data_IF_048612033982
#
_entry.id   IF_048612033982
#
_cell.length_a   1.000
_cell.length_b   1.000
_cell.length_c   1.000
_cell.angle_alpha   90.00
_cell.angle_beta   90.00
_cell.angle_gamma   90.00
#
_symmetry.space_group_name_H-M   'P 1'
#
loop_
_entity.id
_entity.type
_entity.pdbx_description
1 polymer ?
#
# COMPACT_ATOMS: atom_id res chain seq x y z
N UNK A 1 18.15 -34.25 4.53
CA UNK A 1 17.88 -33.66 5.88
C UNK A 1 18.80 -34.12 7.06
N UNK A 2 18.41 -35.64 7.35
CA UNK A 2 19.30 -36.14 8.62
C UNK A 2 20.86 -35.54 8.52
N UNK A 3 21.91 -35.23 7.46
CA UNK A 3 22.62 -34.91 7.55
C UNK A 3 22.78 -33.16 8.18
N UNK A 4 22.13 -32.90 7.77
CA UNK A 4 22.00 -30.95 8.13
C UNK A 4 21.20 -30.79 9.63
N UNK A 5 20.64 -31.65 9.78
CA UNK A 5 20.36 -32.01 11.32
C UNK A 5 21.50 -32.37 12.31
N UNK A 6 21.94 -32.94 12.37
CA UNK A 6 22.87 -33.87 13.01
C UNK A 6 23.87 -32.88 12.87
N UNK A 7 24.54 -32.11 11.66
CA UNK A 7 25.21 -31.28 12.17
C UNK A 7 25.17 -30.32 12.43
N UNK A 8 23.58 -29.64 12.43
CA UNK A 8 23.27 -28.87 13.70
C UNK A 8 23.50 -28.62 14.67
N UNK A 9 22.98 -30.14 15.01
CA UNK A 9 22.56 -30.61 16.80
C UNK A 9 24.14 -30.42 17.56
N UNK A 10 25.34 -30.78 16.74
CA UNK A 10 26.65 -30.91 17.54
C UNK A 10 27.21 -30.16 17.32
N UNK A 11 27.09 -28.92 16.41
CA UNK A 11 27.60 -27.36 16.82
C UNK A 11 27.17 -26.81 17.68
N UNK A 12 25.06 -26.69 17.51
CA UNK A 12 24.53 -25.73 18.22
C UNK A 12 24.76 -26.51 20.51
N UNK A 13 25.38 -27.94 20.27
CA UNK A 13 26.28 -28.68 21.64
C UNK A 13 27.44 -27.63 21.83
N UNK A 14 28.17 -27.92 20.73
CA UNK A 14 29.49 -27.18 20.73
C UNK A 14 29.53 -25.29 21.30
N UNK A 15 28.03 -24.91 20.73
CA UNK A 15 28.11 -23.39 20.77
C UNK A 15 27.25 -23.31 22.60
N UNK A 16 26.76 -23.88 23.00
CA UNK A 16 26.20 -23.63 24.12
C UNK A 16 26.96 -24.08 25.12
N UNK A 17 28.03 -25.04 25.02
CA UNK A 17 28.94 -25.73 25.91
C UNK A 17 29.28 -24.98 26.82
N UNK A 18 29.76 -23.99 26.79
CA UNK A 18 30.06 -22.35 27.89
C UNK A 18 29.34 -21.02 27.74
N UNK A 19 29.01 -20.57 28.59
CA UNK A 19 28.18 -19.33 28.39
C UNK A 19 29.03 -18.23 28.12
N UNK A 20 30.71 -18.53 28.94
CA UNK A 20 31.37 -17.48 28.18
C UNK A 20 32.80 -18.01 27.96
N UNK A 21 33.07 -17.61 26.97
CA UNK A 21 35.42 -17.97 27.24
C UNK A 21 36.21 -17.04 27.35
N UNK A 22 36.35 -16.29 28.56
CA UNK A 22 37.55 -15.60 28.77
C UNK A 22 38.50 -15.75 28.21
N UNK A 23 39.35 -15.16 27.15
CA UNK A 23 40.67 -14.99 26.01
C UNK A 23 41.47 -13.90 26.91
N UNK A 24 42.78 -13.62 27.76
CA UNK A 24 43.26 -12.01 28.31
C UNK A 24 42.10 -11.61 28.97
N UNK A 25 42.34 -10.42 28.76
CA UNK A 25 41.20 -9.19 29.65
C UNK A 25 39.93 -9.29 28.67
N UNK A 26 39.44 -10.07 27.96
CA UNK A 26 38.48 -10.47 26.81
C UNK A 26 37.32 -11.23 27.34
N UNK A 27 36.25 -10.68 27.30
CA UNK A 27 34.81 -12.28 27.98
C UNK A 27 34.24 -11.86 26.59
N UNK A 28 34.00 -13.67 26.25
CA UNK A 28 33.43 -14.01 24.45
C UNK A 28 32.35 -14.55 24.98
N UNK A 29 31.09 -14.50 24.42
CA UNK A 29 30.04 -15.16 24.47
C UNK A 29 29.69 -15.83 23.23
N UNK A 30 29.61 -16.97 22.94
CA UNK A 30 30.02 -17.73 21.62
C UNK A 30 27.70 -17.71 21.21
N UNK A 31 27.11 -17.73 22.30
CA UNK A 31 25.55 -17.69 21.60
C UNK A 31 25.39 -16.51 21.08
N UNK A 32 26.11 -15.31 21.61
CA UNK A 32 25.95 -13.75 20.53
C UNK A 32 25.88 -13.72 19.47
N UNK A 33 27.00 -14.52 19.22
CA UNK A 33 27.72 -14.59 17.86
C UNK A 33 26.89 -15.34 16.72
N UNK A 34 26.07 -16.56 17.34
CA UNK A 34 25.23 -16.90 17.09
C UNK A 34 23.59 -16.28 16.27
N UNK A 35 23.30 -15.96 17.82
CA UNK A 35 22.39 -14.64 17.65
C UNK A 35 22.43 -13.55 16.42
N UNK A 36 23.50 -12.73 16.62
CA UNK A 36 23.93 -11.37 15.39
C UNK A 36 23.83 -12.39 14.22
N UNK A 37 24.11 -13.67 14.01
CA UNK A 37 24.76 -14.20 12.04
C UNK A 37 23.17 -14.66 11.90
N UNK A 38 22.18 -15.30 13.01
CA UNK A 38 20.58 -15.55 12.75
C UNK A 38 19.89 -14.30 12.44
N UNK A 39 20.24 -13.16 12.86
CA UNK A 39 19.64 -11.89 12.79
C UNK A 39 19.72 -11.41 11.25
N UNK A 40 21.08 -11.30 11.11
CA UNK A 40 21.60 -10.53 9.64
C UNK A 40 21.27 -11.67 9.04
N UNK A 41 21.54 -13.15 8.88
CA UNK A 41 21.21 -14.08 7.61
C UNK A 41 19.41 -14.21 7.86
N UNK A 42 18.59 -13.95 8.75
CA UNK A 42 17.41 -13.84 8.16
C UNK A 42 16.39 -12.45 7.57
N UNK A 43 17.20 -11.19 7.61
CA UNK A 43 17.14 -10.10 7.60
C UNK A 43 17.68 -10.22 5.89
N UNK A 44 18.74 -10.55 5.61
CA UNK A 44 18.73 -10.81 4.20
C UNK A 44 17.73 -11.54 3.18
N UNK A 45 17.55 -12.63 4.07
CA UNK A 45 16.30 -13.90 3.59
C UNK A 45 15.02 -13.24 3.57
N UNK A 46 14.59 -12.53 3.92
CA UNK A 46 13.49 -11.65 4.05
C UNK A 46 13.26 -10.89 2.85
N UNK A 47 14.37 -10.15 2.46
CA UNK A 47 14.30 -9.68 0.77
C UNK A 47 14.86 -10.03 0.01
N UNK A 48 15.69 -10.91 0.26
CA UNK A 48 16.09 -12.18 -0.57
C UNK A 48 15.02 -13.05 -1.08
N UNK A 49 13.98 -12.97 -0.88
CA UNK A 49 12.72 -14.31 -0.44
C UNK A 49 11.38 -13.03 -1.63
N UNK A 50 11.65 -12.41 -1.76
CA UNK A 50 10.60 -10.90 -2.17
C UNK A 50 10.90 -11.40 -3.79
N UNK A 51 12.34 -11.93 -3.77
CA UNK A 51 12.73 -11.94 -5.94
C UNK A 51 12.51 -10.75 -6.25
N UNK A 52 12.54 -9.54 -5.82
CA UNK A 52 12.07 -8.43 -6.42
C UNK A 52 13.12 -8.26 -7.99
N UNK A 53 12.76 -8.03 -9.37
CA UNK A 53 14.02 -7.80 -9.98
C UNK A 53 13.16 -6.72 -10.57
N UNK A 54 14.16 -5.18 -10.89
CA UNK A 54 13.34 -4.16 -11.74
C UNK A 54 13.48 -3.76 -12.86
N UNK A 55 14.71 -5.68 -13.47
CA UNK A 55 14.77 -5.06 -15.04
C UNK A 55 13.23 -5.75 -15.74
N UNK A 56 12.75 -6.92 -15.04
CA UNK A 56 11.84 -7.74 -15.72
C UNK A 56 10.83 -7.28 -14.39
N UNK A 57 10.35 -6.35 -13.86
CA UNK A 57 9.23 -6.21 -12.56
C UNK A 57 8.45 -7.61 -12.20
N UNK A 58 9.27 -8.13 -12.06
CA UNK A 58 8.71 -9.52 -11.39
C UNK A 58 9.24 -9.32 -9.71
N UNK A 59 8.40 -10.08 -8.94
CA UNK A 59 8.51 -9.87 -7.65
C UNK A 59 7.38 -11.20 -7.06
N UNK A 60 8.17 -12.01 -5.94
CA UNK A 60 6.93 -12.79 -5.08
C UNK A 60 5.59 -12.26 -4.90
N UNK A 61 4.64 -13.36 -5.15
CA UNK A 61 3.47 -13.26 -4.65
C UNK A 61 3.45 -13.04 -3.14
N UNK A 62 2.79 -12.33 -2.48
CA UNK A 62 2.72 -11.73 -1.27
C UNK A 62 2.34 -13.56 -0.29
N UNK A 63 1.81 -14.11 -0.40
CA UNK A 63 1.03 -15.26 -0.32
C UNK A 63 2.38 -16.18 -0.51
N UNK A 64 3.21 -16.61 -1.14
CA UNK A 64 4.14 -17.07 -1.44
C UNK A 64 4.95 -16.78 -0.44
N UNK A 65 5.71 -15.60 -0.32
CA UNK A 65 6.20 -15.00 0.48
C UNK A 65 6.43 -15.18 1.66
N UNK A 66 4.57 -15.05 2.71
CA UNK A 66 4.25 -15.36 3.74
C UNK A 66 4.52 -16.74 4.00
N UNK A 67 3.85 -17.70 3.48
CA UNK A 67 4.10 -18.97 3.49
C UNK A 67 5.87 -19.47 3.57
N UNK A 68 6.75 -18.66 2.35
CA UNK A 68 8.42 -18.97 2.85
C UNK A 68 8.78 -18.28 4.22
N UNK A 69 8.26 -17.17 4.25
CA UNK A 69 8.99 -16.68 6.03
C UNK A 69 8.38 -17.37 7.25
N UNK A 70 6.76 -18.25 7.15
CA UNK A 70 6.76 -18.92 8.06
C UNK A 70 7.39 -20.13 8.59
N UNK A 71 7.70 -20.75 7.03
CA UNK A 71 8.87 -21.86 6.88
C UNK A 71 10.39 -21.42 7.41
N UNK A 72 10.24 -20.90 7.06
CA UNK A 72 11.68 -20.13 8.09
C UNK A 72 11.82 -19.65 9.50
N UNK A 73 10.70 -19.02 10.49
CA UNK A 73 10.06 -18.63 11.26
C UNK A 73 10.46 -20.02 11.94
N UNK A 74 9.63 -21.18 11.64
CA UNK A 74 9.56 -22.61 12.04
C UNK A 74 10.52 -23.22 12.63
N UNK A 75 11.45 -23.15 11.45
CA UNK A 75 12.80 -23.52 11.57
C UNK A 75 14.09 -22.82 12.61
N UNK A 76 13.74 -21.58 12.71
CA UNK A 76 14.33 -20.82 13.48
C UNK A 76 13.73 -21.44 15.40
N UNK A 77 13.06 -21.40 14.84
CA UNK A 77 12.06 -21.62 16.43
C UNK A 77 12.78 -23.20 17.10
N UNK A 78 13.20 -23.78 16.05
CA UNK A 78 13.72 -24.99 16.15
C UNK A 78 14.89 -25.09 17.43
N UNK A 79 15.67 -23.59 16.56
CA UNK A 79 17.27 -23.84 17.29
C UNK A 79 17.21 -23.48 18.88
N UNK A 80 16.24 -22.82 19.17
CA UNK A 80 16.13 -22.54 20.63
C UNK A 80 16.27 -24.07 21.41
N UNK A 81 15.39 -25.07 20.96
CA UNK A 81 15.71 -26.64 21.52
C UNK A 81 16.88 -26.57 21.80
N UNK A 82 18.25 -26.30 21.08
CA UNK A 82 19.63 -26.81 21.47
C UNK A 82 20.45 -25.96 21.98
N UNK A 83 19.71 -23.92 21.49
CA UNK A 83 21.01 -23.47 22.23
C UNK A 83 20.10 -22.00 22.71
N UNK A 84 20.41 -21.75 24.30
CA UNK A 84 20.04 -21.09 25.08
C UNK A 84 20.11 -19.29 24.56
N UNK A 85 19.27 -19.18 23.09
CA UNK A 85 18.94 -18.28 22.83
C UNK A 85 17.42 -17.60 22.23
N UNK A 86 17.26 -16.33 22.79
CA UNK A 86 16.07 -15.57 22.40
C UNK A 86 15.48 -15.05 20.98
N UNK A 87 14.91 -16.05 20.23
CA UNK A 87 14.73 -16.67 18.65
C UNK A 87 13.66 -15.42 18.42
N UNK A 88 12.85 -15.24 20.01
CA UNK A 88 11.55 -13.65 19.58
C UNK A 88 12.30 -12.50 19.58
N UNK A 89 13.07 -11.98 20.05
CA UNK A 89 14.20 -10.79 19.84
C UNK A 89 14.58 -10.90 18.19
N UNK A 90 15.03 -12.08 17.48
CA UNK A 90 15.92 -11.88 16.55
C UNK A 90 14.23 -11.91 15.83
N UNK A 91 13.18 -12.30 16.01
CA UNK A 91 12.14 -12.13 14.97
C UNK A 91 11.82 -10.52 14.75
N UNK A 92 11.31 -9.95 16.18
CA UNK A 92 10.95 -8.87 16.04
C UNK A 92 11.95 -7.56 16.03
N UNK A 93 13.15 -7.73 15.90
CA UNK A 93 13.67 -6.95 15.31
C UNK A 93 14.15 -7.05 13.58
N UNK A 94 13.66 -8.45 13.15
CA UNK A 94 14.03 -8.30 11.82
C UNK A 94 12.94 -8.10 10.79
N UNK A 95 11.64 -8.96 11.22
CA UNK A 95 10.60 -8.42 10.76
C UNK A 95 9.76 -7.10 11.18
N UNK A 96 10.24 -6.34 12.39
CA UNK A 96 9.75 -4.78 12.35
C UNK A 96 10.60 -3.86 11.60
N UNK A 97 11.76 -4.14 11.12
CA UNK A 97 12.78 -3.58 10.13
C UNK A 97 11.90 -3.52 8.88
N UNK A 98 11.84 -4.73 8.39
CA UNK A 98 11.11 -4.71 6.74
C UNK A 98 9.34 -4.49 7.41
N UNK A 99 9.12 -3.78 8.18
CA UNK A 99 8.06 -2.94 7.55
C UNK A 99 8.18 -1.50 7.47
N UNK A 100 9.13 -0.57 7.87
CA UNK A 100 9.56 0.98 7.25
C UNK A 100 10.04 0.41 6.16
N UNK A 101 10.63 1.48 5.44
CA UNK A 101 11.06 1.95 3.93
C UNK A 101 12.60 1.49 3.59
N UNK A 102 13.07 1.80 4.64
CA UNK A 102 14.72 1.76 5.03
C UNK A 102 15.02 0.32 5.74
N UNK A 103 15.92 -0.45 5.90
CA UNK A 103 16.30 -1.12 7.17
C UNK A 103 17.62 -0.38 7.69
N UNK A 104 17.90 -0.54 8.76
CA UNK A 104 19.50 -0.44 9.88
C UNK A 104 20.35 -0.32 8.84
N UNK A 105 20.62 -0.45 7.88
CA UNK A 105 21.68 -0.53 7.18
C UNK A 105 21.48 0.31 5.84
N UNK A 106 20.43 0.94 5.71
CA UNK A 106 20.07 1.87 4.49
C UNK A 106 19.79 0.96 2.84
N UNK A 107 19.21 -0.30 3.15
CA UNK A 107 19.02 -1.07 2.22
C UNK A 107 17.06 -1.13 2.23
N UNK A 108 16.87 -1.48 1.04
CA UNK A 108 14.97 -1.17 0.71
C UNK A 108 14.49 -2.70 1.41
N UNK A 109 13.31 -2.27 2.05
CA UNK A 109 12.73 -3.56 2.77
C UNK A 109 11.74 -4.61 1.97
N UNK A 110 11.35 -5.11 2.22
CA UNK A 110 9.83 -6.12 2.14
C UNK A 110 8.77 -4.87 1.44
N UNK A 111 8.95 -3.79 2.76
CA UNK A 111 7.53 -2.92 2.60
C UNK A 111 7.81 -1.72 1.30
N UNK A 112 8.92 -1.64 1.20
CA UNK A 112 9.21 -0.57 -0.08
C UNK A 112 9.16 -1.30 -1.22
N UNK A 113 9.55 -2.29 -1.26
CA UNK A 113 10.21 -3.16 -2.50
C UNK A 113 8.05 -3.19 -3.14
N UNK A 114 7.33 -3.94 -1.86
CA UNK A 114 5.92 -3.89 -2.63
C UNK A 114 5.52 -2.78 -2.96
N UNK A 115 5.84 -1.66 -1.88
CA UNK A 115 4.79 -0.18 -2.09
C UNK A 115 5.47 0.00 -3.64
N UNK A 116 6.53 -0.11 -3.53
CA UNK A 116 7.06 0.66 -5.35
C UNK A 116 6.49 -0.47 -6.40
N UNK A 117 6.57 -1.56 -6.29
CA UNK A 117 5.48 -2.48 -7.28
C UNK A 117 4.52 -2.22 -7.45
N UNK A 118 3.58 -2.47 -6.48
CA UNK A 118 2.40 -1.87 -6.29
C UNK A 118 1.79 -0.34 -7.54
N UNK A 119 2.83 0.19 -7.07
CA UNK A 119 2.39 2.18 -7.44
C UNK A 119 2.71 2.09 -9.00
N UNK A 120 4.59 1.76 -8.87
CA UNK A 120 4.54 1.84 -10.88
C UNK A 120 4.57 0.23 -11.65
N UNK A 121 4.81 -0.35 -10.61
CA UNK A 121 4.37 -1.60 -12.07
C UNK A 121 2.68 -2.37 -11.94
N UNK A 122 1.53 -2.24 -10.97
CA UNK A 122 0.35 -2.67 -10.96
C UNK A 122 -0.23 -1.57 -11.32
N UNK A 123 -0.25 -0.39 -11.03
CA UNK A 123 -1.30 0.58 -10.67
C UNK A 123 -1.11 1.30 -12.03
N UNK A 124 0.22 1.34 -12.66
CA UNK A 124 0.49 1.87 -13.47
C UNK A 124 -0.13 1.10 -15.02
N UNK A 125 0.01 -0.24 -15.37
CA UNK A 125 -0.51 -0.95 -16.05
C UNK A 125 -2.09 -1.03 -15.86
N UNK A 126 -2.81 -0.58 -15.13
CA UNK A 126 -4.30 -0.16 -14.93
C UNK A 126 -4.35 1.32 -15.58
N UNK A 127 -3.55 2.07 -15.49
CA UNK A 127 -3.56 3.09 -15.76
C UNK A 127 -3.35 3.30 -17.17
N UNK A 128 -2.56 2.08 -17.99
CA UNK A 128 -2.32 2.04 -19.25
C UNK A 128 -3.76 1.73 -20.39
N UNK A 129 -4.86 0.88 -18.69
CA UNK A 129 -5.88 0.11 -19.92
C UNK A 129 -5.89 -1.53 -19.45
N UNK A 130 -4.73 -2.03 -19.15
CA UNK A 130 -4.79 -3.38 -18.99
C UNK A 130 -4.91 -4.16 -18.50
N UNK A 131 -5.67 -3.38 -17.43
CA UNK A 131 -6.13 -4.02 -15.76
C UNK A 131 -7.07 -3.22 -15.78
N UNK A 132 -8.42 -3.78 -15.15
CA UNK A 132 -9.64 -2.88 -14.44
C UNK A 132 -9.40 -3.69 -12.94
N UNK A 133 -10.34 -2.81 -12.23
CA UNK A 133 -10.84 -3.00 -10.68
C UNK A 133 -11.92 -3.98 -10.74
N UNK A 134 -12.48 -4.78 -10.25
CA UNK A 134 -13.86 -5.69 -10.29
C UNK A 134 -14.31 -6.04 -8.69
N UNK A 135 -15.23 -4.98 -8.94
CA UNK A 135 -16.16 -5.16 -7.31
C UNK A 135 -16.76 -5.89 -7.06
N UNK A 136 -16.91 -7.10 -8.37
CA UNK A 136 -17.66 -8.67 -8.49
C UNK A 136 -16.71 -9.36 -6.97
N UNK A 137 -15.62 -9.51 -7.97
CA UNK A 137 -14.36 -10.49 -7.57
C UNK A 137 -13.15 -9.85 -6.82
N UNK A 138 -13.58 -8.46 -6.06
CA UNK A 138 -12.83 -7.42 -4.74
C UNK A 138 -11.42 -7.75 -5.36
N UNK A 139 -11.41 -7.47 -6.48
CA UNK A 139 -9.68 -7.72 -6.89
C UNK A 139 -9.14 -6.81 -8.23
N UNK A 140 -8.26 -6.39 -8.63
CA UNK A 140 -7.78 -6.45 -9.96
C UNK A 140 -7.65 -7.39 -11.08
N UNK A 141 -8.12 -6.91 -12.33
CA UNK A 141 -8.01 -8.46 -12.87
C UNK A 141 -7.76 -7.76 -14.05
N UNK A 142 -6.72 -8.76 -14.98
CA UNK A 142 -6.23 -8.49 -16.52
C UNK A 142 -6.84 -8.72 -17.27
N UNK A 143 -7.34 -7.47 -18.58
CA UNK A 143 -7.74 -7.67 -19.01
C UNK A 143 -7.26 -7.62 -20.29
N UNK A 144 -5.80 -8.40 -20.41
CA UNK A 144 -5.15 -8.22 -21.69
C UNK A 144 -5.25 -9.76 -22.40
N UNK A 145 -5.22 -10.63 -22.88
CA UNK A 145 -4.77 -11.78 -23.07
C UNK A 145 -3.71 -12.49 -22.46
N UNK A 146 -3.45 -13.42 -22.06
CA UNK A 146 -2.98 -14.20 -21.27
C UNK A 146 -1.32 -13.65 -22.04
N UNK A 147 -0.05 -13.89 -21.28
CA UNK A 147 1.14 -13.52 -21.78
C UNK A 147 1.09 -11.91 -22.32
N UNK A 148 0.34 -10.86 -22.49
CA UNK A 148 0.75 -9.72 -23.30
C UNK A 148 1.60 -8.95 -21.74
N UNK A 149 1.01 -8.98 -20.55
CA UNK A 149 1.56 -8.76 -19.49
C UNK A 149 2.71 -9.88 -18.80
N UNK A 150 3.24 -9.71 -17.90
CA UNK A 150 4.10 -10.39 -17.34
C UNK A 150 3.90 -11.05 -15.86
N UNK A 151 2.42 -10.56 -15.86
CA UNK A 151 2.22 -11.37 -14.15
C UNK A 151 0.32 -10.95 -14.46
N UNK A 152 -0.50 -11.68 -13.97
CA UNK A 152 -1.84 -11.63 -13.63
C UNK A 152 -2.16 -10.61 -12.47
N UNK A 153 -2.68 -9.83 -12.36
CA UNK A 153 -3.47 -9.15 -12.07
C UNK A 153 -3.55 -9.47 -10.25
N UNK A 154 -4.82 -10.43 -10.72
CA UNK A 154 -5.45 -10.87 -9.53
C UNK A 154 -4.72 -11.97 -8.68
N UNK A 155 -3.54 -12.09 -8.61
CA UNK A 155 -2.64 -13.38 -8.07
C UNK A 155 -2.07 -12.02 -7.47
N UNK A 156 -1.98 -10.92 -7.69
CA UNK A 156 -1.34 -10.43 -6.41
C UNK A 156 -2.34 -9.06 -5.85
N UNK A 157 -3.43 -8.92 -6.03
CA UNK A 157 -4.39 -8.05 -5.63
C UNK A 157 -6.17 -8.11 -5.59
N UNK A 158 -6.20 -9.97 -5.16
CA UNK A 158 -7.05 -10.41 -4.41
C UNK A 158 -6.90 -10.46 -3.20
N UNK A 159 -8.67 -10.39 -1.75
CA UNK A 159 -8.31 -10.40 -0.69
C UNK A 159 -7.31 -11.17 -0.08
N UNK A 160 -6.66 -12.73 -0.38
CA UNK A 160 -6.08 -13.64 0.33
C UNK A 160 -4.42 -12.84 0.13
N UNK A 161 -4.36 -12.05 -0.67
CA UNK A 161 -2.70 -11.72 -1.63
C UNK A 161 -2.33 -10.38 -0.52
N UNK A 162 -3.83 -9.48 -0.72
CA UNK A 162 -3.58 -8.63 0.38
C UNK A 162 -3.70 -8.38 1.84
N UNK A 163 -4.13 -9.65 2.36
CA UNK A 163 -4.06 -10.24 3.73
C UNK A 163 -2.92 -10.71 4.08
N UNK A 164 -1.98 -11.07 2.88
CA UNK A 164 -0.94 -11.90 2.85
C UNK A 164 0.23 -10.33 3.37
N UNK A 165 -0.30 -9.63 2.49
CA UNK A 165 0.98 -8.60 2.55
C UNK A 165 0.74 -8.13 3.86
N UNK A 166 -0.57 -7.90 4.29
CA UNK A 166 -0.67 -6.77 5.56
C UNK A 166 -0.29 -7.36 6.74
N UNK A 167 -0.22 -8.75 6.91
CA UNK A 167 0.53 -9.87 7.51
C UNK A 167 2.18 -9.51 7.51
N UNK A 168 2.67 -9.43 6.73
CA UNK A 168 4.42 -9.55 6.05
C UNK A 168 4.29 -8.12 6.55
N UNK A 169 4.18 -6.76 6.28
CA UNK A 169 4.39 -5.41 6.15
C UNK A 169 3.62 -4.71 7.61
N UNK A 170 2.62 -5.02 8.36
CA UNK A 170 1.69 -4.82 9.36
C UNK A 170 1.24 -3.00 8.79
N UNK A 171 0.34 -2.88 10.06
CA UNK A 171 0.30 -1.13 9.91
C UNK A 171 1.06 0.09 10.07
N UNK A 172 2.69 -0.43 9.96
CA UNK A 172 3.55 1.04 9.97
C UNK A 172 3.70 0.52 7.60
N UNK A 173 4.23 -0.66 7.07
CA UNK A 173 4.30 -0.48 6.07
C UNK A 173 2.58 -0.81 4.94
N UNK A 174 1.78 -0.41 5.52
CA UNK A 174 0.69 -0.55 4.90
C UNK A 174 0.08 0.95 5.29
N UNK A 175 0.58 1.41 5.86
CA UNK A 175 0.76 3.34 6.19
C UNK A 175 1.69 3.68 4.70
N UNK A 176 2.82 3.33 5.00
CA UNK A 176 4.20 3.47 4.07
C UNK A 176 2.98 3.43 2.53
N UNK A 177 2.60 2.52 1.67
CA UNK A 177 1.67 2.32 0.75
C UNK A 177 1.10 3.45 0.62
N UNK A 178 0.24 3.28 2.30
CA UNK A 178 -1.33 4.47 1.81
C UNK A 178 -0.81 5.67 1.58
N UNK A 179 0.31 6.34 2.49
CA UNK A 179 1.30 7.62 2.15
C UNK A 179 1.03 7.57 0.60
N UNK A 180 2.26 6.96 0.06
CA UNK A 180 2.36 6.90 -1.56
C UNK A 180 1.33 6.92 -2.77
N UNK A 181 0.15 6.05 -1.93
CA UNK A 181 -1.14 6.00 -3.02
C UNK A 181 -1.83 7.54 -3.01
N UNK A 182 -1.74 7.98 -1.76
CA UNK A 182 -2.39 9.55 -1.22
C UNK A 182 -1.15 10.31 -1.95
N UNK A 183 0.08 10.02 -2.13
CA UNK A 183 0.75 10.93 -3.04
C UNK A 183 0.96 11.31 -4.43
N UNK A 184 0.76 9.71 -5.15
CA UNK A 184 -0.15 9.43 -6.54
C UNK A 184 -1.23 10.53 -6.69
N UNK A 185 -2.37 10.68 -5.77
CA UNK A 185 -3.66 11.10 -5.68
C UNK A 185 -3.30 12.40 -5.69
N UNK A 186 -2.78 13.02 -4.98
CA UNK A 186 -2.47 14.61 -4.93
C UNK A 186 -1.86 15.24 -6.08
N UNK A 187 -0.67 14.27 -6.54
CA UNK A 187 -0.08 14.69 -7.97
C UNK A 187 -1.06 14.77 -9.39
N UNK A 188 -2.09 13.85 -9.47
CA UNK A 188 -3.16 14.24 -9.96
C UNK A 188 -4.28 15.12 -10.29
N UNK A 189 -4.68 15.41 -8.58
CA UNK A 189 -5.47 16.62 -8.51
C UNK A 189 -4.53 18.08 -9.01
N UNK A 190 -2.98 18.11 -8.46
CA UNK A 190 -2.55 19.22 -8.81
C UNK A 190 -2.57 19.04 -10.76
N UNK A 191 -2.81 18.16 -11.67
CA UNK A 191 -3.05 18.22 -13.06
C UNK A 191 -3.91 18.61 -13.48
N UNK A 192 -5.13 18.16 -12.24
CA UNK A 192 -6.43 18.77 -12.53
C UNK A 192 -6.53 19.98 -12.26
N UNK A 193 -6.10 20.73 -11.29
CA UNK A 193 -6.07 21.75 -10.91
C UNK A 193 -5.90 22.86 -12.08
N UNK A 194 -4.69 22.38 -12.65
CA UNK A 194 -4.15 23.35 -13.86
C UNK A 194 -5.22 23.20 -14.61
N UNK A 195 -6.09 21.81 -15.60
CA UNK A 195 -7.06 21.80 -16.19
C UNK A 195 -8.24 23.00 -16.04
N UNK A 196 -8.47 22.89 -14.98
CA UNK A 196 -9.28 23.89 -14.45
C UNK A 196 -9.61 25.35 -14.72
N UNK A 197 -7.95 25.49 -14.02
CA UNK A 197 -7.71 26.87 -14.11
C UNK A 197 -7.61 27.25 -15.55
N UNK A 198 -7.59 26.54 -16.87
CA UNK A 198 -7.18 26.98 -18.32
C UNK A 198 -8.54 27.01 -18.59
N UNK A 199 -9.90 26.26 -17.81
CA UNK A 199 -11.61 26.48 -18.15
C UNK A 199 -11.93 27.51 -17.59
N UNK A 200 -11.63 28.08 -16.36
CA UNK A 200 -12.59 28.51 -15.25
C UNK A 200 -13.47 29.64 -15.20
N UNK A 201 -12.72 30.59 -16.96
CA UNK A 201 -14.22 31.60 -17.39
C UNK A 201 -15.52 30.42 -17.58
N UNK A 202 -15.38 29.56 -18.72
CA UNK A 202 -15.85 28.67 -19.33
C UNK A 202 -16.94 27.86 -18.24
N UNK A 203 -16.07 27.77 -17.01
CA UNK A 203 -16.67 26.34 -15.86
C UNK A 203 -17.51 27.98 -15.07
N UNK A 204 -17.19 28.78 -15.04
CA UNK A 204 -18.23 30.05 -14.36
C UNK A 204 -19.50 29.96 -14.81
N UNK A 205 -19.51 30.28 -16.02
CA UNK A 205 -20.20 30.33 -17.25
C UNK A 205 -21.48 29.16 -17.12
N UNK A 206 -20.95 27.58 -17.25
CA UNK A 206 -21.17 26.83 -16.76
C UNK A 206 -22.26 26.48 -15.89
N UNK A 207 -21.71 26.59 -14.84
CA UNK A 207 -22.29 26.71 -13.06
C UNK A 207 -22.96 27.79 -12.99
N UNK A 208 -23.27 29.06 -13.80
CA UNK A 208 -24.59 30.29 -13.57
C UNK A 208 -25.52 29.59 -14.57
N UNK A 209 -25.58 29.05 -15.55
CA UNK A 209 -26.46 29.11 -16.65
C UNK A 209 -26.94 27.69 -16.71
N UNK A 210 -26.21 26.48 -15.80
CA UNK A 210 -27.19 25.37 -15.59
C UNK A 210 -28.46 24.93 -16.30
N UNK A 211 -29.26 26.09 -15.93
CA UNK A 211 -30.89 26.01 -16.63
C UNK A 211 -31.26 26.46 -17.82
N UNK A 212 -30.15 26.93 -18.48
CA UNK A 212 -30.33 27.07 -20.03
C UNK A 212 -29.82 26.10 -21.06
N UNK A 213 -30.21 24.70 -21.46
CA UNK A 213 -29.54 24.34 -22.10
C UNK A 213 -29.02 25.11 -23.13
N UNK A 214 -29.47 25.76 -24.13
CA UNK A 214 -28.53 26.20 -25.28
C UNK A 214 -27.44 26.60 -25.06
N UNK A 215 -27.41 28.00 -24.18
CA UNK A 215 -26.23 28.34 -23.39
C UNK A 215 -24.64 27.34 -23.07
N UNK A 216 -25.66 25.92 -22.55
CA UNK A 216 -25.26 25.23 -22.19
C UNK A 216 -24.39 24.49 -22.77
N UNK A 217 -24.87 23.78 -24.46
CA UNK A 217 -24.50 23.31 -25.34
C UNK A 217 -23.24 23.74 -25.72
N UNK A 218 -23.70 25.70 -25.99
CA UNK A 218 -22.53 26.44 -26.51
C UNK A 218 -21.55 26.38 -25.89
N UNK A 219 -21.13 26.52 -24.51
CA UNK A 219 -20.17 26.80 -23.61
C UNK A 219 -19.52 25.45 -23.04
N UNK A 220 -20.53 24.17 -23.36
CA UNK A 220 -19.33 22.67 -23.32
C UNK A 220 -19.03 22.81 -24.50
N UNK A 221 -18.84 23.17 -25.86
CA UNK A 221 -18.05 22.91 -27.15
C UNK A 221 -16.77 23.94 -26.96
N UNK A 222 -17.03 24.84 -25.92
CA UNK A 222 -15.66 25.31 -25.39
C UNK A 222 -14.48 25.21 -24.48
N UNK A 223 -14.89 23.65 -23.90
CA UNK A 223 -14.34 23.27 -22.55
C UNK A 223 -13.14 22.44 -23.72
N UNK A 224 -11.71 22.81 -23.01
CA UNK A 224 -10.39 21.87 -23.65
C UNK A 224 -10.02 21.09 -22.80
N UNK A 225 -9.49 19.69 -23.16
CA UNK A 225 -8.79 18.63 -22.15
C UNK A 225 -9.95 17.96 -21.93
N UNK A 226 -11.22 17.89 -22.03
CA UNK A 226 -12.57 17.27 -21.41
C UNK A 226 -11.52 15.68 -21.02
N UNK A 227 -11.27 14.74 -22.10
CA UNK A 227 -10.76 13.72 -21.97
C UNK A 227 -10.16 13.33 -20.90
N UNK A 228 -8.62 14.40 -21.03
CA UNK A 228 -7.36 14.20 -20.13
C UNK A 228 -8.23 14.60 -18.41
N UNK A 229 -9.47 15.19 -18.23
CA UNK A 229 -10.16 15.34 -16.55
C UNK A 229 -10.58 14.12 -16.47
N UNK A 230 -11.48 13.39 -17.26
CA UNK A 230 -11.61 12.00 -17.12
C UNK A 230 -11.10 11.19 -17.18
N UNK A 231 -10.01 10.98 -17.43
CA UNK A 231 -9.01 9.80 -17.30
C UNK A 231 -8.20 9.83 -15.76
N UNK A 232 -8.12 11.41 -15.20
CA UNK A 232 -6.90 11.40 -14.82
C UNK A 232 -8.28 11.38 -12.78
N UNK A 233 -9.54 11.45 -12.92
CA UNK A 233 -10.23 11.38 -12.09
C UNK A 233 -10.47 10.26 -11.82
N UNK A 234 -10.79 9.17 -13.21
CA UNK A 234 -10.23 7.72 -13.20
C UNK A 234 -9.41 7.18 -12.43
N UNK A 235 -8.21 7.89 -13.07
CA UNK A 235 -6.93 7.02 -11.85
C UNK A 235 -6.76 7.38 -10.87
N UNK A 236 -7.25 8.18 -10.22
CA UNK A 236 -7.80 8.67 -8.48
C UNK A 236 -8.66 7.67 -8.58
N UNK A 237 -9.81 7.21 -8.50
CA UNK A 237 -10.50 6.56 -8.74
C UNK A 237 -9.92 4.78 -8.29
N UNK A 238 -9.09 4.22 -9.39
CA UNK A 238 -8.31 3.36 -9.01
C UNK A 238 -7.94 3.03 -7.69
N UNK A 239 -6.80 4.12 -7.90
CA UNK A 239 -5.89 4.03 -6.67
C UNK A 239 -6.64 4.11 -5.37
N UNK A 240 -7.73 4.85 -5.36
CA UNK A 240 -8.63 4.50 -4.26
C UNK A 240 -9.24 3.42 -3.75
N UNK A 241 -9.62 2.68 -4.75
CA UNK A 241 -10.17 1.50 -4.81
C UNK A 241 -8.92 0.41 -4.36
N UNK A 242 -8.01 0.31 -4.88
CA UNK A 242 -7.39 -0.44 -4.42
C UNK A 242 -6.73 -0.23 -3.06
N UNK A 243 -7.06 1.12 -2.68
CA UNK A 243 -6.34 1.32 -1.28
C UNK A 243 -7.47 0.51 -0.66
N UNK A 244 -8.48 0.91 -0.86
CA UNK A 244 -9.82 0.31 -0.13
C UNK A 244 -9.75 -0.97 0.06
N UNK A 245 -9.26 -2.05 -0.75
CA UNK A 245 -8.84 -3.25 -0.78
C UNK A 245 -7.68 -4.00 0.17
N UNK A 246 -6.53 -3.02 -0.24
CA UNK A 246 -5.39 -2.99 0.99
C UNK A 246 -5.54 -2.93 2.54
N UNK A 247 -6.38 -1.59 3.09
CA UNK A 247 -7.01 -1.53 4.18
C UNK A 247 -8.36 -2.28 4.36
N UNK A 248 -8.97 -3.11 4.11
CA UNK A 248 -9.81 -3.76 4.23
C UNK A 248 -9.10 -5.11 4.55
N UNK A 249 -7.90 -5.16 3.73
CA UNK A 249 -7.17 -6.74 4.41
C UNK A 249 -6.47 -6.47 5.70
N UNK A 250 -5.76 -5.00 6.05
CA UNK A 250 -5.47 -4.60 7.27
C UNK A 250 -6.19 -4.95 8.23
N UNK A 251 -7.61 -4.57 8.03
CA UNK A 251 -8.69 -4.83 9.23
C UNK A 251 -8.54 -6.59 9.31
N UNK A 252 -8.70 -7.04 8.53
CA UNK A 252 -9.08 -8.71 8.76
C UNK A 252 -8.15 -9.26 9.58
N UNK A 253 -6.57 -8.75 8.80
CA UNK A 253 -5.44 -9.18 10.44
C UNK A 253 -5.50 -8.22 11.19
N UNK A 254 -5.72 -7.06 11.47
CA UNK A 254 -5.94 -6.59 12.68
C UNK A 254 -7.05 -7.47 13.57
N UNK A 255 -7.93 -7.86 13.16
CA UNK A 255 -9.07 -8.11 13.84
C UNK A 255 -8.66 -9.69 14.72
N UNK A 256 -7.73 -10.14 13.77
CA UNK A 256 -7.59 -11.88 14.33
C UNK A 256 -5.99 -11.70 15.05
N UNK A 257 -5.43 -10.55 15.01
CA UNK A 257 -4.03 -10.27 16.02
C UNK A 257 -4.04 -9.75 16.90
N UNK A 258 -4.56 -8.47 16.87
CA UNK A 258 -5.17 -7.48 17.90
C UNK A 258 -6.48 -7.04 17.97
N UNK A 259 -7.42 -7.66 18.61
CA UNK A 259 -8.89 -8.00 19.00
C UNK A 259 -9.21 -6.44 19.81
N UNK A 260 -8.58 -6.55 21.01
CA UNK A 260 -8.86 -5.67 21.90
C UNK A 260 -8.20 -4.16 21.92
N UNK A 261 -7.21 -4.17 20.92
CA UNK A 261 -6.92 -2.91 20.31
C UNK A 261 -8.06 -2.19 19.19
N UNK A 262 -8.02 -2.92 18.80
CA UNK A 262 -9.03 -2.52 17.58
C UNK A 262 -10.45 -2.50 18.03
N UNK A 263 -10.77 -3.42 19.03
CA UNK A 263 -12.20 -2.77 19.74
C UNK A 263 -12.61 -1.83 20.29
N UNK A 264 -11.17 -1.34 20.87
CA UNK A 264 -10.56 -0.06 21.80
C UNK A 264 -10.93 1.23 20.63
N UNK A 265 -10.16 1.26 19.42
CA UNK A 265 -10.18 1.93 18.37
C UNK A 265 -11.59 2.22 18.02
N UNK A 266 -12.12 1.53 17.68
CA UNK A 266 -13.63 1.21 17.26
C UNK A 266 -14.70 2.31 18.19
N UNK A 267 -14.25 1.61 18.98
CA UNK A 267 -15.29 2.53 20.67
C UNK A 267 -14.99 3.82 20.70
N UNK A 268 -13.91 3.98 20.68
CA UNK A 268 -13.32 5.53 20.86
C UNK A 268 -13.70 6.58 19.05
N UNK A 269 -13.65 5.59 18.09
CA UNK A 269 -14.30 5.90 16.70
C UNK A 269 -15.83 6.60 16.92
N UNK A 270 -16.21 5.98 17.42
CA UNK A 270 -18.23 5.90 17.59
C UNK A 270 -18.35 6.96 18.59
N UNK A 271 -17.69 6.78 19.92
CA UNK A 271 -17.83 7.81 21.06
C UNK A 271 -17.23 8.96 20.83
N UNK A 272 -16.85 9.53 20.01
CA UNK A 272 -16.13 10.95 20.17
C UNK A 272 -16.08 11.73 21.01
N UNK A 273 -15.32 11.66 21.98
CA UNK A 273 -15.25 12.66 22.62
C UNK A 273 -15.03 14.38 22.40
N UNK A 274 -15.73 15.36 22.83
CA UNK A 274 -15.67 16.84 22.52
C UNK A 274 -14.52 17.38 21.92
N UNK A 275 -13.42 16.46 21.64
CA UNK A 275 -12.04 16.80 20.95
C UNK A 275 -11.47 16.68 19.40
N UNK A 276 -10.78 16.88 18.62
CA UNK A 276 -10.63 16.90 17.61
C UNK A 276 -10.61 15.85 16.97
N UNK A 277 -11.52 15.89 16.07
CA UNK A 277 -11.87 14.70 15.12
C UNK A 277 -10.80 14.34 13.90
N UNK A 278 -9.96 15.02 14.02
CA UNK A 278 -8.68 14.72 12.74
C UNK A 278 -7.67 13.46 13.45
N UNK A 279 -7.67 13.96 14.74
CA UNK A 279 -6.69 12.78 15.46
C UNK A 279 -7.12 11.30 15.76
N UNK A 280 -8.35 11.41 15.92
CA UNK A 280 -9.08 10.26 16.13
C UNK A 280 -9.51 9.23 14.52
N UNK A 281 -9.20 10.10 13.47
CA UNK A 281 -9.42 9.84 12.62
C UNK A 281 -8.53 9.50 11.58
N UNK A 282 -7.11 10.34 12.24
CA UNK A 282 -5.86 9.19 12.06
C UNK A 282 -5.50 7.83 12.36
N UNK A 283 -5.65 7.73 13.94
CA UNK A 283 -5.52 6.88 14.59
C UNK A 283 -6.48 5.47 13.88
N UNK A 284 -7.39 5.71 13.52
CA UNK A 284 -8.70 4.95 13.04
C UNK A 284 -8.42 4.75 11.82
N UNK A 285 -7.91 5.29 10.22
CA UNK A 285 -7.19 5.42 9.46
C UNK A 285 -6.51 4.35 9.55
N UNK A 286 -5.31 4.46 10.39
CA UNK A 286 -3.81 3.30 10.72
C UNK A 286 -3.94 2.41 10.79
N UNK A 287 -5.47 1.88 11.56
CA UNK A 287 -5.81 0.72 11.63
C UNK A 287 -6.99 -0.12 10.51
N UNK A 288 -6.54 0.58 9.41
CA UNK A 288 -7.29 0.31 8.33
C UNK A 288 -9.13 1.00 7.99
N UNK A 289 -9.71 0.99 9.60
CA UNK A 289 -11.28 1.69 9.46
C UNK A 289 -11.22 3.00 8.33
N UNK A 290 -12.22 3.13 7.83
CA UNK A 290 -12.71 3.71 6.73
C UNK A 290 -13.37 5.14 7.18
N UNK A 291 -12.80 6.36 7.17
CA UNK A 291 -13.20 7.85 7.88
C UNK A 291 -14.03 8.63 6.28
N UNK A 292 -14.78 8.73 6.99
CA UNK A 292 -15.69 10.03 6.91
C UNK A 292 -14.56 10.85 5.49
N UNK A 293 -13.64 11.59 6.01
CA UNK A 293 -12.59 12.17 5.56
C UNK A 293 -11.53 11.33 6.00
N UNK A 294 -10.62 10.92 4.61
CA UNK A 294 -9.57 10.73 4.70
C UNK A 294 -8.68 11.66 5.24
N UNK A 295 -7.90 11.40 6.63
CA UNK A 295 -6.81 12.36 7.09
C UNK A 295 -5.67 12.39 6.53
N UNK A 296 -5.12 11.09 5.67
CA UNK A 296 -3.82 11.13 5.05
C UNK A 296 -4.03 11.43 3.55
N UNK A 297 -5.16 11.65 2.90
CA UNK A 297 -5.34 12.44 1.75
C UNK A 297 -5.94 13.94 1.73
N UNK A 298 -6.22 14.22 2.95
CA UNK A 298 -6.56 15.97 3.30
C UNK A 298 -4.98 16.25 3.54
N UNK A 299 -3.93 15.37 4.67
CA UNK A 299 -2.53 15.56 4.71
C UNK A 299 -1.98 15.81 3.02
N UNK A 300 -2.30 14.83 2.30
CA UNK A 300 -0.93 14.69 1.11
C UNK A 300 -1.68 16.22 0.11
N UNK A 301 -2.81 16.49 0.10
CA UNK A 301 -3.61 17.45 -0.50
C UNK A 301 -2.80 18.69 -0.16
N UNK A 302 -3.13 19.06 1.47
CA UNK A 302 -2.68 20.14 1.74
C UNK A 302 -0.80 20.56 1.73
N UNK A 303 0.03 19.59 1.50
CA UNK A 303 1.00 19.50 1.37
C UNK A 303 1.74 20.47 -0.13
N UNK A 304 0.70 20.43 -0.66
CA UNK A 304 0.87 20.24 -2.59
C UNK A 304 0.33 21.66 -2.67
N UNK A 305 -0.50 22.17 -1.50
CA UNK A 305 -0.62 23.66 -1.73
C UNK A 305 0.29 24.81 -1.57
N UNK A 306 0.31 25.62 -2.86
CA UNK A 306 1.29 26.78 -2.89
C UNK A 306 0.16 28.13 -2.50
N UNK A 307 1.15 28.52 -1.14
CA UNK A 307 1.04 29.67 -0.69
C UNK A 307 0.02 30.68 -1.48
N UNK A 308 0.13 31.08 -2.61
CA UNK A 308 -0.29 32.00 -3.48
C UNK A 308 -1.37 31.62 -4.18
N UNK A 309 -2.44 30.67 -4.37
CA UNK A 309 -4.05 30.21 -4.90
C UNK A 309 -4.79 30.87 -4.23
N UNK A 310 -5.17 32.31 -4.27
CA UNK A 310 -6.28 33.41 -3.56
C UNK A 310 -7.99 32.84 -4.05
N UNK A 311 -7.83 32.03 -5.07
CA UNK A 311 -9.06 31.34 -5.56
C UNK A 311 -9.26 29.78 -5.40
N UNK A 312 -8.72 28.99 -4.62
CA UNK A 312 -8.36 27.65 -4.65
C UNK A 312 -10.14 26.92 -4.31
N UNK A 313 -10.70 27.59 -3.36
CA UNK A 313 -12.34 26.80 -3.39
C UNK A 313 -13.04 26.96 -4.35
N UNK A 314 -12.72 28.23 -5.15
CA UNK A 314 -13.27 28.29 -6.63
C UNK A 314 -12.91 26.98 -7.14
N UNK A 315 -11.60 27.15 -7.60
CA UNK A 315 -10.64 26.01 -8.32
C UNK A 315 -11.28 24.44 -7.93
N UNK A 316 -11.90 24.40 -6.62
CA UNK A 316 -12.21 22.89 -5.68
C UNK A 316 -13.61 22.77 -6.68
N UNK A 317 -14.53 23.86 -6.56
CA UNK A 317 -16.33 24.14 -6.89
C UNK A 317 -16.14 24.26 -8.44
N UNK A 318 -15.15 24.45 -9.01
CA UNK A 318 -15.09 24.09 -10.63
C UNK A 318 -14.81 23.39 -11.24
N UNK A 319 -13.90 22.04 -10.37
CA UNK A 319 -13.75 20.92 -10.78
C UNK A 319 -14.66 19.97 -10.66
N UNK A 320 -15.74 19.99 -10.10
CA UNK A 320 -17.18 19.16 -9.28
C UNK A 320 -17.69 20.00 -10.74
N UNK A 321 -17.60 20.66 -11.19
CA UNK A 321 -18.79 21.19 -12.09
C UNK A 321 -18.08 20.65 -13.50
N UNK A 322 -16.67 20.71 -13.96
CA UNK A 322 -15.83 19.86 -14.98
C UNK A 322 -16.30 18.57 -15.35
N UNK A 323 -15.86 17.59 -14.02
CA UNK A 323 -16.62 16.17 -14.02
C UNK A 323 -17.97 16.06 -14.29
N UNK A 324 -18.63 17.02 -13.36
CA UNK A 324 -20.14 16.66 -13.83
C UNK A 324 -20.47 16.81 -15.76
N UNK A 325 -20.35 18.41 -15.95
CA UNK A 325 -20.68 18.44 -17.34
C UNK A 325 -20.07 17.42 -18.45
N UNK A 326 -18.77 16.72 -18.18
CA UNK A 326 -17.68 15.50 -18.80
C UNK A 326 -18.19 14.58 -18.64
N UNK A 327 -18.72 13.74 -17.94
CA UNK A 327 -19.18 12.72 -17.82
C UNK A 327 -20.41 11.90 -19.35
N UNK A 328 -21.28 12.66 -19.65
CA UNK A 328 -21.80 12.24 -20.96
C UNK A 328 -21.05 11.58 -22.00
N UNK A 329 -19.77 12.21 -21.88
CA UNK A 329 -18.90 12.09 -23.06
C UNK A 329 -18.42 10.79 -22.89
N UNK A 330 -18.30 9.90 -21.48
CA UNK A 330 -18.14 8.43 -21.85
C UNK A 330 -19.03 7.58 -22.24
N UNK A 331 -20.56 8.28 -22.46
CA UNK A 331 -21.77 7.26 -23.40
C UNK A 331 -20.87 6.57 -25.07
N UNK A 332 -20.17 7.46 -25.02
CA UNK A 332 -19.58 6.91 -26.73
C UNK A 332 -17.99 6.48 -26.46
N UNK A 333 -17.64 6.13 -25.89
CA UNK A 333 -16.74 5.15 -25.25
C UNK A 333 -16.84 4.08 -24.92
N UNK A 334 -16.35 3.58 -26.22
CA UNK A 334 -16.77 1.59 -26.14
C UNK A 334 -16.08 0.93 -24.70
N UNK A 335 -15.40 1.18 -24.52
CA UNK A 335 -14.56 0.73 -23.23
C UNK A 335 -15.62 1.28 -21.79
N UNK A 336 -16.44 2.26 -21.91
CA UNK A 336 -17.23 2.67 -21.06
C UNK A 336 -18.66 1.54 -20.99
N UNK A 337 -18.17 0.43 -21.68
CA UNK A 337 -19.88 -0.69 -21.38
C UNK A 337 -19.18 -1.38 -19.85
N UNK A 338 -20.58 -1.26 -19.66
CA UNK A 338 -21.06 -2.17 -18.13
C UNK A 338 -20.88 -3.65 -18.41
N UNK A 339 -19.99 -4.55 -17.69
CA UNK A 339 -19.81 -5.82 -17.57
C UNK A 339 -19.97 -6.36 -16.54
N UNK A 340 -21.27 -7.52 -16.55
CA UNK A 340 -21.35 -8.04 -15.04
C UNK A 340 -21.00 -8.73 -14.87
N UNK A 341 -20.00 -9.68 -15.22
CA UNK A 341 -18.59 -10.55 -14.77
C UNK A 341 -17.80 -9.58 -14.36
N UNK A 342 -17.36 -8.11 -14.41
CA UNK A 342 -16.54 -7.53 -13.62
C UNK A 342 -16.94 -6.78 -12.36
#
# INVERSE_FOLDING_TARGET
MDKLHMALTELCYALNYCSTINVWEYTFAPREYLHQHLENRFARALVGMVMFNPDTSEIAKPSELLASVRAYMNVLQTVENYVHIDITRVFNNALLQQTQQIDSHGEKTVAALYTQWYSEVLLRRVSAGNICFSMNQRAFISLTAEGAIPFNAEEFSDINELRALAELIGPYGMKLLNETLMWHIASQVQELKKLVAGNKEVLVALRTNFDKPEIMKEQFRKLQHVDNVLQRMTIVGVILSFRQLAQGALVDVLEERIPFLLSSILDFRHHLPSGDPMVVSEMASAAGLTCKVDPTLAAALRNQKNETDEDEHLLACLLMVFVAVSIPKLARNDNSFYRASL
#
